data_IF_063244109451
#
_entry.id   IF_063244109451
#
_cell.length_a   1.000
_cell.length_b   1.000
_cell.length_c   1.000
_cell.angle_alpha   90.00
_cell.angle_beta   90.00
_cell.angle_gamma   90.00
#
_symmetry.space_group_name_H-M   'P 1'
#
loop_
_entity.id
_entity.type
_entity.pdbx_description
1 polymer ?
#
# COMPACT_ATOMS: atom_id res chain seq x y z
N UNK A 1 -15.33 -3.97 -7.78
CA UNK A 1 -14.82 -2.74 -6.72
C UNK A 1 -13.47 -2.68 -7.44
N UNK A 2 -13.24 -1.26 -7.35
CA UNK A 2 -11.56 -1.30 -8.24
C UNK A 2 -10.68 -0.34 -7.23
N UNK A 3 -10.04 -0.75 -6.05
CA UNK A 3 -9.17 0.16 -5.78
C UNK A 3 -8.27 0.59 -6.36
N UNK A 4 -7.84 1.60 -6.42
CA UNK A 4 -6.49 2.23 -7.04
C UNK A 4 -5.14 2.56 -6.02
N UNK A 5 -3.92 1.80 -6.49
CA UNK A 5 -2.61 2.04 -5.75
C UNK A 5 -1.88 2.82 -6.40
N UNK A 6 -0.92 3.52 -5.84
CA UNK A 6 0.25 4.36 -5.79
C UNK A 6 0.90 4.27 -5.41
N UNK A 7 2.17 4.23 -6.30
CA UNK A 7 3.76 3.74 -5.20
C UNK A 7 4.56 4.70 -5.66
N UNK A 8 5.37 5.29 -5.43
CA UNK A 8 6.58 6.29 -5.98
C UNK A 8 7.23 6.28 -4.87
N UNK A 9 8.86 5.82 -5.50
CA UNK A 9 10.10 5.77 -4.45
C UNK A 9 10.20 5.07 -3.49
N UNK A 10 9.50 3.90 -3.47
CA UNK A 10 9.37 2.97 -2.50
C UNK A 10 10.39 1.85 -2.57
N UNK A 11 11.84 1.77 -2.36
CA UNK A 11 12.55 0.75 -2.25
C UNK A 11 12.80 0.42 -4.04
N UNK A 12 12.88 -0.69 -4.53
CA UNK A 12 13.25 -0.83 -6.24
C UNK A 12 11.90 -0.31 -7.15
N UNK A 13 10.93 -0.15 -6.76
CA UNK A 13 9.71 0.83 -6.79
C UNK A 13 9.90 2.41 -7.10
N UNK A 14 10.28 2.89 -8.34
CA UNK A 14 10.41 3.76 -8.85
C UNK A 14 8.82 4.84 -9.05
N UNK A 15 7.73 3.93 -10.00
CA UNK A 15 6.78 4.33 -9.82
C UNK A 15 6.01 3.34 -10.19
N UNK A 16 4.65 3.13 -9.69
CA UNK A 16 3.58 2.07 -9.71
C UNK A 16 2.20 3.07 -9.85
N UNK A 17 1.22 2.75 -10.49
CA UNK A 17 -0.35 3.24 -10.57
C UNK A 17 -0.94 2.16 -10.82
N UNK A 18 -1.37 1.46 -9.95
CA UNK A 18 -2.42 -0.16 -10.56
C UNK A 18 -3.58 -0.21 -10.15
N UNK A 19 -4.64 -0.33 -10.74
CA UNK A 19 -5.75 -0.72 -10.61
C UNK A 19 -5.91 -2.03 -10.12
N UNK A 20 -6.05 -2.03 -8.37
CA UNK A 20 -6.57 -3.73 -7.93
C UNK A 20 -7.49 -3.95 -7.90
N UNK A 21 -7.97 -5.02 -8.82
CA UNK A 21 -9.40 -5.81 -8.70
C UNK A 21 -9.17 -7.36 -7.42
N UNK A 22 -10.27 -8.10 -7.69
CA UNK A 22 -10.39 -8.89 -6.68
C UNK A 22 -9.11 -9.85 -7.04
N UNK A 23 -8.58 -10.56 -8.20
CA UNK A 23 -7.36 -11.43 -8.37
C UNK A 23 -6.49 -10.17 -8.92
N UNK A 24 -5.35 -9.87 -8.73
CA UNK A 24 -4.62 -9.05 -8.86
C UNK A 24 -3.26 -9.65 -8.84
N UNK A 25 -1.99 -9.57 -9.75
CA UNK A 25 -1.20 -10.67 -9.87
C UNK A 25 0.05 -9.91 -10.72
N UNK A 26 0.88 -9.86 -9.63
CA UNK A 26 2.20 -9.14 -9.72
C UNK A 26 3.03 -9.97 -10.64
N UNK A 27 3.45 -9.51 -11.26
CA UNK A 27 4.74 -10.72 -12.57
C UNK A 27 6.04 -9.62 -12.60
N UNK A 28 7.33 -10.52 -12.91
CA UNK A 28 8.18 -9.84 -13.39
C UNK A 28 9.52 -10.10 -13.02
N UNK A 29 11.24 -9.51 -13.44
CA UNK A 29 12.31 -10.47 -13.06
C UNK A 29 12.24 -10.29 -11.38
N UNK A 30 13.41 -10.91 -11.01
CA UNK A 30 13.45 -10.77 -9.10
C UNK A 30 13.99 -9.51 -9.02
N UNK A 31 13.52 -9.33 -7.92
CA UNK A 31 13.59 -8.11 -7.06
C UNK A 31 13.05 -6.64 -7.24
N UNK A 32 12.39 -6.85 -8.86
CA UNK A 32 11.76 -5.44 -8.90
C UNK A 32 10.66 -4.68 -7.94
N UNK A 33 10.56 -5.27 -6.54
CA UNK A 33 9.39 -4.82 -5.70
C UNK A 33 8.30 -5.39 -6.22
N UNK A 34 8.09 -6.48 -6.43
CA UNK A 34 6.23 -7.05 -6.78
C UNK A 34 6.10 -7.32 -5.07
N UNK A 35 6.77 -8.46 -4.26
CA UNK A 35 6.35 -8.62 -3.08
C UNK A 35 6.09 -6.93 -2.72
N UNK A 36 7.19 -6.36 -2.28
CA UNK A 36 6.95 -4.49 -2.05
C UNK A 36 5.29 -4.54 -2.03
N UNK A 37 4.99 -4.66 -3.53
CA UNK A 37 3.69 -3.78 -3.87
C UNK A 37 2.49 -4.54 -3.06
N UNK A 38 2.23 -5.96 -3.01
CA UNK A 38 1.83 -6.39 -2.43
C UNK A 38 1.61 -6.44 -1.10
N UNK A 39 2.96 -6.06 -0.43
CA UNK A 39 2.53 -5.81 0.72
C UNK A 39 2.15 -4.19 1.17
N UNK A 40 2.66 -3.50 0.31
CA UNK A 40 1.98 -2.02 0.82
C UNK A 40 0.43 -2.21 0.40
N UNK A 41 -0.10 -2.93 -0.50
CA UNK A 41 -1.59 -2.84 -0.83
C UNK A 41 -2.31 -3.86 0.68
N UNK A 42 -1.64 -4.77 1.39
CA UNK A 42 -2.40 -5.45 2.37
C UNK A 42 -2.03 -4.88 3.89
N UNK A 43 -0.96 -3.68 3.93
CA UNK A 43 -0.75 -2.91 4.93
C UNK A 43 -2.15 -2.09 4.87
N UNK A 44 -2.18 -1.28 3.49
CA UNK A 44 -3.16 0.13 3.18
C UNK A 44 -4.60 -0.23 3.85
N UNK A 45 -4.64 -1.64 3.40
CA UNK A 45 -5.78 -2.31 3.63
C UNK A 45 -6.22 -2.60 5.24
N UNK A 46 -5.08 -2.76 5.95
CA UNK A 46 -5.19 -2.55 7.38
C UNK A 46 -5.23 -1.87 8.02
N UNK A 47 -4.64 -1.00 7.59
CA UNK A 47 -3.93 0.22 8.53
C UNK A 47 -4.96 1.46 8.78
N UNK A 48 -6.10 1.23 8.37
CA UNK A 48 -7.39 1.94 8.62
C UNK A 48 -7.69 1.18 10.04
N UNK A 49 -7.33 -0.02 9.82
CA UNK A 49 -7.90 -0.84 11.57
C UNK A 49 -6.78 -0.69 12.58
N UNK A 50 -5.24 -0.10 12.24
CA UNK A 50 -4.52 -0.12 12.81
C UNK A 50 -4.56 1.52 13.24
N UNK A 51 -4.80 2.39 12.50
CA UNK A 51 -4.97 3.82 13.13
C UNK A 51 -5.93 4.13 14.54
N UNK A 52 -7.20 3.49 14.17
CA UNK A 52 -8.27 3.74 15.29
C UNK A 52 -7.77 2.79 16.62
N UNK A 53 -6.25 2.31 16.84
CA UNK A 53 -5.51 2.17 18.03
C UNK A 53 -4.36 3.14 18.15
N UNK A 54 -4.06 3.80 17.43
CA UNK A 54 -2.81 4.97 17.38
C UNK A 54 -2.92 6.32 17.58
N UNK A 55 -3.44 6.86 18.48
CA UNK A 55 -4.16 8.12 17.92
C UNK A 55 -3.50 9.70 17.83
N UNK A 56 -2.20 9.43 18.33
CA UNK A 56 -1.34 10.82 18.25
C UNK A 56 -0.18 11.04 17.61
N UNK A 57 0.53 10.43 16.41
CA UNK A 57 1.28 10.64 15.13
C UNK A 57 1.22 9.45 13.77
N UNK A 58 0.28 9.93 13.24
CA UNK A 58 0.22 9.50 12.21
C UNK A 58 1.33 8.87 11.43
N UNK A 59 2.43 9.72 10.98
CA UNK A 59 3.46 9.57 10.04
C UNK A 59 4.36 8.30 10.45
N UNK A 60 4.76 8.93 11.65
CA UNK A 60 6.03 7.85 12.78
C UNK A 60 5.38 6.83 12.84
N UNK A 61 4.17 6.82 13.47
CA UNK A 61 3.19 5.47 13.67
C UNK A 61 3.07 4.47 13.07
N UNK A 62 2.83 5.31 11.71
CA UNK A 62 2.89 4.66 10.30
C UNK A 62 3.97 3.75 9.74
N UNK A 63 5.29 4.54 9.92
CA UNK A 63 6.90 4.07 10.01
C UNK A 63 6.72 2.63 10.99
N UNK A 64 6.81 3.06 11.90
CA UNK A 64 6.94 2.03 12.92
C UNK A 64 6.26 0.42 12.71
N UNK A 65 4.98 0.71 12.72
CA UNK A 65 4.13 -0.36 12.53
C UNK A 65 4.17 -0.65 10.81
N UNK A 66 4.62 -0.46 9.97
CA UNK A 66 5.03 -0.70 8.87
C UNK A 66 6.69 -1.64 9.17
N UNK A 67 7.53 -1.00 9.90
CA UNK A 67 8.81 -1.61 10.26
C UNK A 67 8.25 -2.93 11.34
N UNK A 68 7.55 -2.81 11.88
CA UNK A 68 7.24 -3.58 12.56
C UNK A 68 6.75 -5.15 11.62
N UNK A 69 5.65 -4.44 11.00
CA UNK A 69 5.26 -5.76 10.06
C UNK A 69 5.97 -6.77 8.98
N UNK A 70 6.52 -5.49 8.74
CA UNK A 70 7.92 -5.84 7.34
C UNK A 70 9.33 -6.78 8.20
N UNK A 71 9.30 -6.67 9.77
CA UNK A 71 9.99 -7.13 10.65
C UNK A 71 11.29 -6.80 9.72
N UNK A 72 11.63 -5.86 9.45
CA UNK A 72 13.12 -5.32 9.00
C UNK A 72 12.88 -4.05 8.91
N UNK A 73 14.02 -3.10 9.05
CA UNK A 73 14.34 -1.36 9.04
C UNK A 73 13.91 -1.34 7.55
N UNK A 74 12.42 0.08 7.29
CA UNK A 74 12.86 -0.10 6.38
C UNK A 74 13.20 1.76 5.88
N UNK A 75 13.98 2.29 6.57
CA UNK A 75 14.68 3.42 6.22
C UNK A 75 15.21 3.45 5.15
N UNK A 76 16.26 2.32 4.25
CA UNK A 76 16.80 1.33 3.17
C UNK A 76 15.46 1.80 2.05
N UNK A 77 14.08 1.79 2.12
CA UNK A 77 13.11 1.73 1.37
C UNK A 77 12.44 2.92 1.42
N UNK A 78 12.53 3.92 2.10
CA UNK A 78 11.36 5.04 2.48
C UNK A 78 12.32 5.64 2.69
N UNK A 79 12.56 7.15 1.54
CA UNK A 79 13.19 8.46 1.56
C UNK A 79 12.10 9.53 1.76
N UNK A 80 12.03 10.44 1.68
CA UNK A 80 11.49 11.95 1.58
C UNK A 80 11.11 12.40 0.38
N UNK A 81 11.13 11.39 -0.65
CA UNK A 81 10.17 11.58 -2.06
C UNK A 81 9.16 9.94 -1.91
N UNK A 82 9.43 9.44 -1.22
CA UNK A 82 8.92 8.46 -0.71
C UNK A 82 6.99 8.57 -1.12
N UNK A 83 6.11 7.77 -2.20
CA UNK A 83 4.69 8.30 -1.76
C UNK A 83 3.71 6.98 -1.41
N UNK A 84 3.15 6.68 -0.51
CA UNK A 84 1.99 5.49 -0.70
C UNK A 84 0.64 6.20 -0.82
N UNK A 85 -0.36 5.80 -1.97
CA UNK A 85 -1.75 6.43 -2.19
C UNK A 85 -2.42 5.01 -2.31
N UNK A 86 -3.47 5.42 -1.81
CA UNK A 86 -4.34 3.92 -1.86
C UNK A 86 -5.86 4.80 -1.79
N UNK A 87 -6.88 4.55 -3.03
CA UNK A 87 -8.25 5.15 -2.78
C UNK A 87 -8.89 3.92 -2.70
N UNK A 88 -9.58 3.35 -2.05
CA UNK A 88 -11.18 2.20 -1.64
C UNK A 88 -11.96 2.97 -2.98
N UNK A 89 -12.01 2.35 -3.89
CA UNK A 89 -13.46 2.59 -4.78
C UNK A 89 -14.65 2.25 -4.10
N UNK A 90 -15.52 3.59 -3.68
CA UNK A 90 -16.78 3.00 -3.23
C UNK A 90 -17.51 2.29 -4.53
N UNK A 91 -18.48 1.56 -3.77
CA UNK A 91 -19.08 0.43 -4.63
C UNK A 91 -19.64 1.12 -6.16
N UNK A 92 -19.76 0.33 -7.03
CA UNK A 92 -19.85 1.15 -8.35
C UNK A 92 -21.59 1.28 -8.42
N UNK A 93 -22.14 2.30 -8.14
CA UNK A 93 -23.53 2.40 -7.96
C UNK A 93 -24.50 1.33 -9.15
N UNK A 94 -23.78 1.41 -10.50
CA UNK A 94 -24.23 0.89 -11.39
C UNK A 94 -24.33 -0.22 -11.73
N UNK A 95 -23.83 -1.31 -10.74
CA UNK A 95 -23.96 -2.77 -10.26
C UNK A 95 -25.39 -3.84 -9.45
N UNK A 96 -26.19 -2.57 -9.15
CA UNK A 96 -27.45 -2.72 -8.43
C UNK A 96 -28.23 -2.47 -8.89
N UNK A 97 -28.90 -2.88 -10.30
CA UNK A 97 -29.90 -3.00 -11.22
C UNK A 97 -29.17 -4.02 -11.85
N UNK A 98 -30.45 -5.17 -11.54
CA UNK A 98 -30.59 -6.38 -11.65
C UNK A 98 -32.08 -7.05 -11.44
#
# INVERSE_FOLDING_TARGET
>A
MTERLVIENFGPIKKADVDLRELTVFVGPQATGKSLAAQSVYFLRRYETLLLSLSDTPHKATISALEKWFGQDLSIYVNSKTKLYWNPSEPDEKSAKI
#
